data_IF_637069752881
#
_entry.id   IF_637069752881
#
_cell.length_a   1.000
_cell.length_b   1.000
_cell.length_c   1.000
_cell.angle_alpha   90.00
_cell.angle_beta   90.00
_cell.angle_gamma   90.00
#
_symmetry.space_group_name_H-M   'P 1'
#
loop_
_entity.id
_entity.type
_entity.pdbx_description
1 polymer ?
#
# COMPACT_ATOMS: atom_id res chain seq x y z
N UNK A 1 -25.47 -18.02 -18.82
CA UNK A 1 -24.76 -16.66 -18.85
C UNK A 1 -23.43 -16.84 -18.45
N UNK A 2 -22.37 -16.25 -19.68
CA UNK A 2 -20.84 -15.93 -19.22
C UNK A 2 -20.29 -15.17 -18.03
N UNK A 3 -19.69 -15.52 -17.19
CA UNK A 3 -19.19 -14.84 -15.97
C UNK A 3 -17.95 -14.17 -16.24
N UNK A 4 -18.01 -13.10 -15.51
CA UNK A 4 -16.22 -12.38 -16.30
C UNK A 4 -15.75 -12.54 -14.47
N UNK A 5 -14.91 -12.96 -14.61
CA UNK A 5 -13.81 -12.28 -13.37
C UNK A 5 -13.25 -11.33 -13.61
N UNK A 6 -13.39 -10.19 -12.38
CA UNK A 6 -12.66 -8.66 -12.81
C UNK A 6 -12.48 -8.49 -10.94
N UNK A 7 -12.12 -7.25 -10.86
CA UNK A 7 -11.63 -6.86 -9.15
C UNK A 7 -12.44 -5.38 -8.92
N UNK A 8 -12.39 -5.54 -7.51
CA UNK A 8 -13.55 -4.34 -7.31
C UNK A 8 -12.25 -3.50 -5.94
N UNK A 9 -12.53 -2.16 -5.69
CA UNK A 9 -12.19 -1.58 -4.73
C UNK A 9 -13.41 -0.91 -4.02
N UNK A 10 -13.19 -1.24 -2.76
CA UNK A 10 -13.99 -0.71 -1.98
C UNK A 10 -13.31 0.38 -1.00
N UNK A 11 -14.57 1.11 -0.20
CA UNK A 11 -13.73 1.95 1.16
C UNK A 11 -13.79 0.32 2.22
N UNK A 12 -12.65 1.28 3.25
CA UNK A 12 -12.56 0.55 4.88
C UNK A 12 -14.03 -0.32 5.15
N UNK A 13 -15.19 -0.19 4.56
CA UNK A 13 -16.45 -0.03 5.03
C UNK A 13 -17.02 -1.08 4.33
N UNK A 14 -16.16 -1.57 3.14
CA UNK A 14 -16.84 -2.37 2.14
C UNK A 14 -18.10 -1.60 1.03
N UNK A 15 -18.27 -0.83 1.11
CA UNK A 15 -18.55 0.33 0.49
C UNK A 15 -18.60 1.08 -0.83
N UNK A 16 -19.50 1.35 -1.92
CA UNK A 16 -19.30 1.63 -2.71
C UNK A 16 -19.87 2.86 -3.27
N UNK A 17 -20.20 4.31 -3.60
CA UNK A 17 -21.43 5.03 -3.57
C UNK A 17 -22.74 5.16 -2.58
N UNK A 18 -22.35 4.42 -1.45
CA UNK A 18 -23.25 4.49 -0.71
C UNK A 18 -23.96 3.20 -0.16
N UNK A 19 -23.33 2.22 -1.61
CA UNK A 19 -24.14 0.66 -1.99
C UNK A 19 -23.27 -0.30 -0.24
N UNK A 20 -23.96 -1.06 0.18
CA UNK A 20 -22.77 -1.69 1.39
C UNK A 20 -22.83 -2.75 0.41
N UNK A 21 -21.39 -3.50 0.13
CA UNK A 21 -21.26 -5.00 0.05
C UNK A 21 -21.05 -5.86 1.58
N UNK A 22 -20.57 -7.18 0.91
CA UNK A 22 -20.12 -8.30 1.88
C UNK A 22 -19.83 -9.19 1.03
N UNK A 23 -18.77 -9.92 1.52
CA UNK A 23 -18.01 -11.12 1.32
C UNK A 23 -18.72 -12.12 0.96
N UNK A 24 -18.77 -12.88 -0.41
CA UNK A 24 -19.25 -14.28 -0.63
C UNK A 24 -20.73 -14.14 -0.37
N UNK A 25 -21.14 -12.52 -1.08
CA UNK A 25 -22.54 -12.10 -1.22
C UNK A 25 -22.96 -11.51 -2.73
N UNK A 26 -24.12 -12.17 -3.28
CA UNK A 26 -24.44 -11.66 -4.83
C UNK A 26 -25.24 -10.00 -4.64
N UNK A 27 -25.31 -9.74 -5.65
CA UNK A 27 -25.64 -7.96 -5.37
C UNK A 27 -26.75 -8.12 -6.88
N UNK A 28 -27.75 -7.53 -7.45
CA UNK A 28 -27.99 -7.27 -8.49
C UNK A 28 -28.82 -5.33 -8.41
N UNK A 29 -28.71 -5.08 -9.67
CA UNK A 29 -28.95 -3.93 -9.64
C UNK A 29 -30.20 -3.94 -10.48
N UNK A 30 -30.86 -2.58 -10.13
CA UNK A 30 -32.31 -2.66 -11.14
C UNK A 30 -32.13 -1.19 -11.84
N UNK A 31 -32.53 -1.69 -13.36
CA UNK A 31 -32.44 -0.44 -14.07
C UNK A 31 -31.53 -0.83 -15.61
N UNK A 32 -30.98 0.09 -16.27
CA UNK A 32 -30.27 -0.19 -17.04
C UNK A 32 -28.73 0.05 -16.75
N UNK A 33 -27.54 -0.46 -17.01
CA UNK A 33 -26.36 -0.85 -17.12
C UNK A 33 -25.45 -0.13 -18.06
N UNK A 34 -25.08 0.96 -17.27
CA UNK A 34 -24.31 1.74 -18.69
C UNK A 34 -22.55 2.38 -17.81
N UNK A 35 -21.62 2.00 -18.37
CA UNK A 35 -20.53 2.15 -17.78
C UNK A 35 -19.66 3.58 -17.25
N UNK A 36 -19.69 3.86 -16.10
CA UNK A 36 -19.25 4.95 -15.52
C UNK A 36 -20.65 5.33 -14.72
N UNK A 37 -21.80 5.23 -15.25
CA UNK A 37 -22.95 5.76 -14.86
C UNK A 37 -23.72 5.17 -13.58
N UNK A 38 -24.00 3.97 -14.03
CA UNK A 38 -25.09 2.90 -13.11
C UNK A 38 -24.49 1.25 -13.38
N UNK A 39 -25.33 0.26 -12.63
CA UNK A 39 -24.59 -0.61 -12.60
C UNK A 39 -23.16 -0.88 -11.32
N UNK A 40 -22.92 -1.90 -11.40
CA UNK A 40 -21.84 -2.80 -10.72
C UNK A 40 -20.44 -2.50 -11.06
N UNK A 41 -19.31 -1.44 -10.63
CA UNK A 41 -18.70 -1.40 -11.69
C UNK A 41 -17.29 -1.88 -10.82
N UNK A 42 -16.35 -2.68 -11.63
CA UNK A 42 -15.32 -3.19 -11.64
C UNK A 42 -14.25 -2.85 -12.42
N UNK A 43 -12.92 -3.73 -12.20
CA UNK A 43 -11.63 -3.45 -13.78
C UNK A 43 -11.09 -5.24 -13.43
N UNK A 44 -11.39 -5.55 -14.99
CA UNK A 44 -10.90 -6.47 -15.68
C UNK A 44 -9.14 -6.68 -15.16
N UNK A 45 -8.51 -5.85 -15.12
CA UNK A 45 -6.76 -5.62 -14.79
C UNK A 45 -7.04 -5.46 -13.42
N UNK A 46 -6.35 -6.09 -12.66
CA UNK A 46 -6.58 -5.84 -11.04
C UNK A 46 -5.70 -4.61 -10.64
N UNK A 47 -4.74 -3.75 -11.57
CA UNK A 47 -4.13 -2.52 -10.66
C UNK A 47 -5.07 -1.44 -11.42
N UNK A 48 -6.05 -1.43 -11.98
CA UNK A 48 -6.74 -0.49 -12.42
C UNK A 48 -7.88 -0.06 -11.32
N UNK A 49 -8.17 -0.55 -10.82
CA UNK A 49 -9.01 -0.24 -9.34
C UNK A 49 -8.34 0.69 -8.54
N UNK A 50 -6.56 0.99 -8.39
CA UNK A 50 -6.01 1.80 -8.02
C UNK A 50 -6.50 3.40 -9.18
N UNK A 51 -6.79 3.31 -9.70
CA UNK A 51 -7.79 3.83 -11.00
C UNK A 51 -8.95 5.18 -9.49
N UNK A 52 -9.59 4.55 -8.82
CA UNK A 52 -10.63 5.14 -8.12
C UNK A 52 -10.44 5.18 -6.97
N UNK A 53 -9.90 4.00 -6.28
CA UNK A 53 -9.40 3.43 -5.32
C UNK A 53 -8.05 3.25 -4.33
N UNK A 54 -7.86 4.38 -3.89
CA UNK A 54 -5.68 4.36 -2.81
C UNK A 54 -5.82 3.19 -2.42
N UNK A 55 -4.73 2.58 -2.62
CA UNK A 55 -3.97 1.64 -1.92
C UNK A 55 -3.89 1.66 -0.01
N UNK A 56 -3.67 2.47 0.01
CA UNK A 56 -3.48 3.06 1.91
C UNK A 56 -4.89 2.89 2.40
N UNK A 57 -6.33 3.17 2.22
CA UNK A 57 -7.71 3.39 2.92
C UNK A 57 -8.57 2.55 2.24
N UNK A 58 -8.06 1.56 1.12
CA UNK A 58 -9.40 0.96 0.68
C UNK A 58 -8.94 -0.76 0.50
N UNK A 59 -10.32 -1.32 0.36
CA UNK A 59 -10.39 -3.02 0.73
C UNK A 59 -10.69 -3.45 -1.03
N UNK A 60 -9.88 -4.50 -1.24
CA UNK A 60 -10.02 -5.17 -2.64
C UNK A 60 -10.97 -6.17 -2.87
N UNK A 61 -11.20 -6.75 -3.51
CA UNK A 61 -11.63 -7.74 -4.05
C UNK A 61 -12.13 -8.41 -5.30
N UNK A 62 -11.65 -9.91 -5.61
CA UNK A 62 -12.36 -10.66 -6.23
C UNK A 62 -13.47 -10.73 -6.68
N UNK A 63 -14.09 -10.35 -7.79
CA UNK A 63 -15.44 -10.40 -8.22
C UNK A 63 -15.96 -11.37 -9.07
N UNK A 64 -17.08 -11.83 -9.32
CA UNK A 64 -17.94 -12.58 -10.70
C UNK A 64 -18.62 -11.51 -10.94
N UNK A 65 -18.41 -11.12 -12.01
CA UNK A 65 -19.98 -9.94 -12.69
C UNK A 65 -20.56 -11.27 -14.13
N UNK A 66 -22.09 -10.49 -13.82
CA UNK A 66 -22.84 -11.47 -14.64
C UNK A 66 -24.35 -10.49 -14.99
N UNK A 67 -25.20 -11.34 -16.04
CA UNK A 67 -26.26 -10.35 -16.43
C UNK A 67 -25.67 -9.32 -17.39
N UNK A 68 -26.54 -7.84 -17.78
CA UNK A 68 -26.09 -6.92 -18.70
C UNK A 68 -24.62 -6.45 -17.88
N UNK A 69 -23.88 -6.31 -19.19
CA UNK A 69 -22.85 -5.92 -19.07
C UNK A 69 -22.76 -4.43 -20.16
N UNK A 70 -21.79 -3.45 -19.79
CA UNK A 70 -21.33 -2.15 -20.12
C UNK A 70 -19.85 -1.84 -20.11
N UNK A 71 -19.17 -1.46 -21.10
CA UNK A 71 -17.44 -0.69 -21.32
C UNK A 71 -17.84 -0.19 -21.94
N UNK A 72 -16.76 0.82 -20.96
CA UNK A 72 -16.04 2.14 -21.96
C UNK A 72 -14.89 2.69 -21.43
N UNK A 73 -14.34 3.46 -22.27
CA UNK A 73 -13.08 4.44 -21.67
C UNK A 73 -11.95 3.90 -22.08
N UNK A 74 -10.78 4.20 -21.71
CA UNK A 74 -9.33 3.88 -21.99
C UNK A 74 -8.64 2.82 -21.26
N UNK A 75 -9.45 1.95 -20.25
CA UNK A 75 -9.39 1.39 -18.71
C UNK A 75 -9.85 -0.03 -18.69
N UNK A 76 -9.83 -1.02 -18.23
CA UNK A 76 -10.84 -2.04 -17.91
C UNK A 76 -11.77 -2.13 -17.34
N UNK A 77 -12.34 -0.88 -17.32
CA UNK A 77 -13.33 -0.63 -16.10
C UNK A 77 -14.77 -1.65 -16.91
N UNK A 78 -15.71 -1.89 -16.48
CA UNK A 78 -16.79 -2.42 -16.57
C UNK A 78 -17.85 -2.54 -15.94
N UNK A 79 -19.19 -2.21 -16.25
CA UNK A 79 -20.46 -2.15 -15.11
C UNK A 79 -20.89 -3.60 -15.28
N UNK A 80 -21.89 -3.93 -14.19
CA UNK A 80 -22.86 -5.08 -14.90
C UNK A 80 -24.00 -5.01 -13.88
N UNK A 81 -24.85 -5.88 -14.26
CA UNK A 81 -25.99 -6.28 -13.56
C UNK A 81 -26.09 -6.99 -12.14
N UNK A 82 -25.11 -7.62 -12.22
CA UNK A 82 -24.74 -8.48 -11.26
C UNK A 82 -23.32 -9.08 -10.34
N UNK A 83 -23.54 -8.84 -9.64
CA UNK A 83 -21.86 -8.95 -8.74
C UNK A 83 -22.06 -9.87 -7.53
N UNK A 84 -21.05 -10.60 -7.54
CA UNK A 84 -20.58 -11.44 -6.82
C UNK A 84 -19.62 -11.45 -5.92
N UNK A 85 -19.33 -10.95 -4.86
CA UNK A 85 -17.58 -10.69 -3.99
C UNK A 85 -17.08 -11.62 -3.51
N UNK A 86 -16.36 -12.25 -3.97
CA UNK A 86 -15.96 -13.66 -3.85
C UNK A 86 -14.77 -13.69 -3.15
N UNK A 87 -13.88 -12.89 -2.79
CA UNK A 87 -12.61 -12.65 -1.61
C UNK A 87 -12.40 -11.38 -1.62
N UNK A 88 -11.97 -11.26 -0.20
CA UNK A 88 -10.95 -10.31 -0.37
C UNK A 88 -9.64 -10.22 -0.71
N UNK A 89 -8.83 -9.10 -1.26
CA UNK A 89 -7.51 -9.51 -1.92
C UNK A 89 -6.48 -8.77 -1.10
N UNK A 90 -5.41 -8.97 -0.05
CA UNK A 90 -4.64 -8.41 -0.10
C UNK A 90 -4.13 -7.44 -0.91
N UNK A 91 -2.60 -6.67 -0.84
CA UNK A 91 -2.35 -6.25 -2.42
C UNK A 91 -1.17 -6.88 -2.77
N UNK A 92 -0.43 -8.14 -1.96
CA UNK A 92 0.35 -8.89 -2.90
C UNK A 92 -0.47 -10.36 -3.84
N UNK A 93 -1.68 -10.72 -3.21
CA UNK A 93 -2.87 -11.25 -4.02
C UNK A 93 -3.40 -10.59 -5.22
N UNK A 94 -3.62 -9.25 -4.90
CA UNK A 94 -4.40 -8.38 -6.31
C UNK A 94 -2.78 -8.07 -7.38
N UNK A 95 -1.23 -8.31 -6.96
CA UNK A 95 -0.61 -8.09 -7.70
C UNK A 95 0.05 -9.36 -8.16
N UNK A 96 -0.38 -10.40 -7.84
CA UNK A 96 -0.64 -11.75 -8.23
C UNK A 96 -1.69 -12.03 -9.53
N UNK A 97 -2.62 -11.62 -9.01
CA UNK A 97 -3.51 -11.52 -10.05
C UNK A 97 -3.02 -10.35 -11.35
N UNK A 98 -2.45 -9.58 -10.98
CA UNK A 98 -2.00 -8.26 -12.29
C UNK A 98 -1.14 -9.30 -12.95
N UNK A 99 -0.22 -9.83 -12.38
CA UNK A 99 0.90 -10.74 -13.17
C UNK A 99 0.20 -11.87 -14.00
N UNK A 100 -0.71 -12.67 -13.22
CA UNK A 100 -1.55 -13.41 -13.81
C UNK A 100 -2.28 -12.93 -15.56
N UNK A 101 -2.78 -11.90 -15.24
CA UNK A 101 -3.64 -11.44 -16.32
C UNK A 101 -2.83 -10.62 -17.49
N UNK A 102 -1.78 -10.18 -17.22
CA UNK A 102 -1.15 -10.38 -18.57
C UNK A 102 -0.21 -11.47 -19.03
N UNK A 103 0.26 -12.39 -17.86
CA UNK A 103 0.64 -13.68 -18.81
C UNK A 103 -0.24 -14.65 -19.76
N UNK A 104 -1.46 -14.55 -18.69
CA UNK A 104 -2.43 -15.16 -19.54
C UNK A 104 -2.63 -14.81 -21.23
N UNK A 105 -2.20 -13.54 -21.31
CA UNK A 105 -2.61 -12.85 -22.73
C UNK A 105 -1.52 -12.63 -23.19
N UNK A 106 -0.18 -13.44 -22.87
CA UNK A 106 0.92 -13.29 -23.67
C UNK A 106 1.07 -14.60 -24.37
N UNK A 107 1.83 -14.02 -25.55
CA UNK A 107 2.37 -15.37 -26.48
C UNK A 107 3.99 -15.81 -26.04
N UNK A 108 3.98 -17.21 -25.71
CA UNK A 108 5.35 -17.78 -25.52
C UNK A 108 6.23 -17.78 -26.50
N UNK A 109 7.59 -17.31 -25.65
CA UNK A 109 9.08 -16.90 -26.33
C UNK A 109 10.44 -18.09 -26.23
N UNK A 110 11.00 -18.49 -26.78
CA UNK A 110 11.66 -19.12 -26.45
C UNK A 110 12.82 -18.08 -26.36
N UNK A 111 14.05 -18.16 -25.36
CA UNK A 111 15.00 -17.83 -25.64
C UNK A 111 14.95 -16.78 -24.02
N UNK A 112 15.86 -16.06 -24.01
CA UNK A 112 15.99 -14.81 -22.50
C UNK A 112 15.80 -13.93 -22.84
N UNK A 113 15.54 -13.41 -24.51
CA UNK A 113 15.15 -11.93 -24.67
C UNK A 113 14.20 -11.75 -25.26
N UNK A 114 13.14 -11.47 -25.56
CA UNK A 114 11.97 -10.84 -26.46
C UNK A 114 11.70 -9.29 -26.47
N UNK A 115 11.08 -8.53 -27.84
CA UNK A 115 10.61 -7.85 -27.84
C UNK A 115 9.57 -7.20 -28.37
N UNK A 116 8.49 -8.28 -28.59
CA UNK A 116 7.47 -8.03 -29.26
C UNK A 116 6.40 -7.62 -28.64
N UNK A 117 5.24 -7.34 -29.30
CA UNK A 117 4.10 -6.91 -28.73
C UNK A 117 3.47 -8.19 -27.93
N UNK A 118 2.97 -7.84 -26.71
CA UNK A 118 2.14 -9.49 -25.83
C UNK A 118 3.18 -10.66 -25.89
N UNK A 119 4.43 -10.37 -25.62
CA UNK A 119 5.49 -11.42 -25.33
C UNK A 119 5.44 -12.09 -24.06
N UNK A 120 5.87 -13.10 -23.97
CA UNK A 120 6.38 -13.77 -22.35
C UNK A 120 7.60 -14.47 -22.84
N UNK A 121 8.35 -14.60 -21.62
CA UNK A 121 9.32 -15.21 -21.61
C UNK A 121 9.26 -15.81 -20.36
N UNK A 122 10.28 -17.50 -20.00
CA UNK A 122 10.19 -17.98 -19.03
C UNK A 122 11.31 -18.68 -19.14
N UNK A 123 12.28 -18.78 -18.44
CA UNK A 123 13.64 -19.15 -17.88
C UNK A 123 13.85 -20.10 -16.67
N UNK A 124 14.00 -20.86 -16.60
CA UNK A 124 14.27 -21.84 -16.07
C UNK A 124 16.00 -22.92 -15.41
N UNK A 125 16.61 -22.60 -14.33
CA UNK A 125 18.12 -22.77 -14.40
C UNK A 125 19.15 -21.82 -13.16
N UNK A 126 19.92 -22.23 -12.58
CA UNK A 126 20.65 -21.59 -11.86
C UNK A 126 21.48 -20.43 -12.01
N UNK A 127 20.97 -19.92 -13.04
CA UNK A 127 21.37 -18.59 -13.69
C UNK A 127 20.30 -18.43 -15.02
N UNK A 128 18.70 -18.19 -13.83
CA UNK A 128 17.91 -17.43 -15.21
C UNK A 128 17.62 -16.18 -15.50
N UNK A 129 17.72 -15.72 -16.39
CA UNK A 129 17.55 -14.54 -17.14
C UNK A 129 16.58 -14.57 -17.73
N UNK A 130 15.34 -13.64 -17.50
CA UNK A 130 14.77 -13.41 -18.65
C UNK A 130 14.82 -12.03 -18.89
N UNK A 131 14.14 -11.32 -19.94
CA UNK A 131 14.44 -10.16 -20.33
C UNK A 131 13.21 -9.88 -21.47
N UNK A 132 12.19 -9.22 -21.36
CA UNK A 132 11.26 -9.14 -22.40
C UNK A 132 11.03 -7.55 -22.32
N UNK A 133 10.36 -6.86 -23.42
CA UNK A 133 10.39 -5.34 -23.85
C UNK A 133 8.92 -5.71 -24.74
N UNK A 134 8.72 -5.02 -25.10
CA UNK A 134 6.95 -4.37 -25.62
C UNK A 134 5.64 -4.37 -25.00
N UNK A 135 4.58 -3.77 -25.53
CA UNK A 135 3.35 -3.61 -25.15
C UNK A 135 3.01 -4.95 -24.62
N UNK A 136 2.41 -4.87 -22.99
CA UNK A 136 2.42 -6.17 -22.61
C UNK A 136 3.25 -7.21 -22.46
N UNK A 137 4.79 -6.91 -21.95
CA UNK A 137 5.77 -7.61 -21.33
C UNK A 137 5.37 -8.78 -20.21
N UNK A 138 5.94 -9.69 -20.32
CA UNK A 138 5.45 -10.46 -18.99
C UNK A 138 7.34 -11.44 -19.65
N UNK A 139 7.88 -11.44 -18.12
CA UNK A 139 9.42 -12.09 -17.92
C UNK A 139 9.12 -13.04 -16.58
N UNK A 140 9.45 -14.11 -17.17
CA UNK A 140 9.70 -15.02 -15.46
C UNK A 140 10.92 -15.91 -15.66
N UNK A 141 11.70 -15.32 -14.38
CA UNK A 141 13.19 -16.48 -14.29
C UNK A 141 13.24 -17.26 -12.73
N UNK A 142 13.03 -18.44 -13.17
CA UNK A 142 13.24 -19.13 -11.70
C UNK A 142 14.33 -20.27 -11.56
N UNK A 143 15.14 -19.54 -10.67
CA UNK A 143 16.60 -20.56 -10.52
C UNK A 143 17.37 -20.25 -9.19
N UNK A 144 18.38 -20.66 -8.75
CA UNK A 144 18.98 -20.17 -7.69
C UNK A 144 19.86 -18.86 -7.54
N UNK A 145 19.75 -18.44 -8.83
CA UNK A 145 20.26 -17.27 -9.15
C UNK A 145 18.97 -16.43 -10.34
N UNK A 146 18.09 -15.66 -9.88
CA UNK A 146 17.54 -15.27 -11.36
C UNK A 146 16.82 -13.62 -10.97
N UNK A 147 17.24 -13.45 -12.81
CA UNK A 147 16.74 -12.08 -12.81
C UNK A 147 15.23 -11.88 -13.64
N UNK A 148 14.32 -11.53 -13.69
CA UNK A 148 13.43 -11.14 -14.21
C UNK A 148 13.10 -9.80 -14.77
N UNK A 149 13.28 -9.27 -16.08
CA UNK A 149 13.19 -8.34 -16.48
C UNK A 149 11.84 -7.68 -17.53
N UNK A 150 10.84 -7.02 -17.15
CA UNK A 150 9.73 -6.88 -18.21
C UNK A 150 9.57 -5.24 -18.22
N UNK A 151 10.12 -4.52 -19.53
CA UNK A 151 9.70 -3.37 -20.05
C UNK A 151 8.52 -3.19 -20.95
N UNK A 152 7.64 -2.25 -21.05
CA UNK A 152 6.68 -2.10 -21.90
C UNK A 152 5.01 -1.58 -21.35
N UNK A 153 4.56 -0.96 -21.82
CA UNK A 153 3.01 -0.11 -21.40
C UNK A 153 2.20 -0.90 -20.34
N UNK A 154 1.97 -1.99 -20.47
CA UNK A 154 1.80 -3.27 -19.57
C UNK A 154 2.95 -3.82 -19.15
N UNK A 155 3.22 -3.74 -18.17
CA UNK A 155 4.35 -4.86 -17.93
C UNK A 155 4.34 -5.87 -16.70
N UNK A 156 5.08 -6.86 -15.96
CA UNK A 156 4.71 -8.27 -15.67
C UNK A 156 6.09 -8.72 -15.33
N UNK A 157 7.00 -8.70 -14.00
CA UNK A 157 8.03 -9.43 -13.88
C UNK A 157 8.25 -10.64 -12.75
N UNK A 158 8.23 -11.54 -12.74
CA UNK A 158 8.04 -13.03 -12.17
C UNK A 158 9.96 -13.00 -12.11
N UNK A 159 10.28 -13.11 -10.09
CA UNK A 159 11.52 -14.05 -10.53
C UNK A 159 11.71 -14.88 -9.09
N UNK A 160 12.24 -16.06 -8.98
CA UNK A 160 11.83 -16.72 -7.96
C UNK A 160 13.15 -18.05 -7.74
N UNK A 161 13.68 -17.61 -6.48
CA UNK A 161 14.63 -18.46 -6.07
C UNK A 161 15.92 -17.95 -4.96
N UNK A 162 17.08 -18.70 -4.97
CA UNK A 162 17.62 -18.27 -3.10
C UNK A 162 18.09 -16.67 -3.20
N UNK A 163 18.33 -16.02 -4.59
CA UNK A 163 18.83 -14.71 -4.52
C UNK A 163 18.21 -14.55 -5.71
N UNK A 164 16.93 -13.74 -6.40
CA UNK A 164 15.99 -13.36 -7.01
C UNK A 164 15.74 -11.80 -7.08
N UNK A 165 15.89 -11.19 -8.31
CA UNK A 165 15.45 -9.86 -8.84
C UNK A 165 14.44 -9.81 -9.89
N UNK A 166 13.90 -9.26 -9.77
CA UNK A 166 12.39 -8.50 -10.28
C UNK A 166 12.21 -7.18 -10.32
N UNK A 167 12.15 -7.11 -12.19
CA UNK A 167 11.75 -5.17 -12.55
C UNK A 167 11.08 -5.23 -13.44
N UNK A 168 10.02 -4.81 -13.46
CA UNK A 168 8.81 -4.27 -14.21
C UNK A 168 9.07 -2.51 -14.26
N UNK A 169 8.63 -2.29 -15.55
CA UNK A 169 8.75 -0.89 -15.85
C UNK A 169 7.57 -0.75 -17.21
N UNK A 170 7.04 0.56 -17.02
CA UNK A 170 5.73 0.21 -17.62
C UNK A 170 4.63 1.86 -17.71
N UNK A 171 3.49 1.52 -17.91
CA UNK A 171 2.37 2.91 -17.56
C UNK A 171 1.72 1.73 -16.54
N UNK A 172 1.45 0.88 -16.41
CA UNK A 172 0.92 -0.09 -15.80
C UNK A 172 2.54 -1.53 -15.12
N UNK A 173 3.07 -1.33 -14.24
CA UNK A 173 3.95 -2.26 -14.00
C UNK A 173 3.90 -3.02 -12.29
N UNK A 174 4.03 -4.86 -12.53
CA UNK A 174 3.89 -5.17 -11.61
C UNK A 174 5.28 -6.03 -11.66
N UNK A 175 6.03 -6.17 -10.00
CA UNK A 175 7.13 -6.48 -10.11
C UNK A 175 7.09 -7.64 -8.72
N UNK A 176 7.54 -9.04 -9.03
CA UNK A 176 7.45 -9.89 -7.71
C UNK A 176 8.72 -11.06 -7.87
N UNK A 177 9.53 -10.84 -6.55
CA UNK A 177 10.52 -11.24 -6.45
C UNK A 177 10.17 -12.53 -5.03
N UNK A 178 10.56 -13.59 -5.46
CA UNK A 178 10.62 -14.63 -4.20
C UNK A 178 11.87 -15.40 -3.97
N UNK A 179 12.36 -15.75 -2.78
CA UNK A 179 13.67 -16.56 -2.42
C UNK A 179 14.26 -16.00 -1.18
N UNK A 180 15.15 -16.46 -0.48
CA UNK A 180 15.78 -16.11 0.49
C UNK A 180 16.81 -14.51 0.31
N UNK A 181 17.17 -13.75 -0.69
CA UNK A 181 17.38 -12.92 -0.67
C UNK A 181 16.91 -11.96 -1.92
N UNK A 182 15.68 -11.22 -2.16
CA UNK A 182 14.89 -11.01 -2.79
C UNK A 182 14.60 -9.67 -3.25
N UNK A 183 14.86 -9.29 -4.32
CA UNK A 183 14.28 -7.51 -4.52
C UNK A 183 13.51 -7.33 -5.72
N UNK A 184 11.93 -6.44 -5.35
CA UNK A 184 11.36 -6.24 -6.67
C UNK A 184 11.00 -4.95 -6.66
N UNK A 185 11.27 -4.44 -8.23
CA UNK A 185 11.23 -3.11 -8.82
C UNK A 185 10.02 -2.90 -9.35
N UNK A 186 9.06 -2.29 -9.06
CA UNK A 186 8.38 -1.71 -10.57
C UNK A 186 8.04 0.02 -10.20
N UNK A 187 8.19 0.18 -11.53
CA UNK A 187 8.33 1.76 -11.94
C UNK A 187 7.20 2.31 -13.21
N UNK A 188 6.46 2.94 -13.16
CA UNK A 188 4.95 3.30 -13.65
C UNK A 188 4.16 4.53 -13.19
N UNK A 189 3.29 4.94 -13.92
CA UNK A 189 2.11 5.23 -12.91
C UNK A 189 1.71 4.52 -12.41
N UNK A 190 1.30 3.62 -12.49
CA UNK A 190 0.36 2.50 -12.15
C UNK A 190 1.80 1.29 -11.39
N UNK A 191 2.58 1.09 -10.05
CA UNK A 191 3.03 0.29 -10.05
C UNK A 191 3.27 -0.49 -8.66
N UNK A 192 3.61 -1.56 -8.75
CA UNK A 192 3.31 -2.49 -7.35
C UNK A 192 4.33 -3.76 -7.43
N UNK A 193 4.73 -3.65 -6.83
CA UNK A 193 6.20 -4.40 -6.08
C UNK A 193 6.08 -5.55 -4.69
N UNK A 194 6.14 -6.49 -5.00
CA UNK A 194 6.36 -7.54 -3.96
C UNK A 194 7.69 -8.09 -4.00
N UNK A 195 8.41 -8.46 -2.75
CA UNK A 195 9.10 -8.93 -2.19
C UNK A 195 9.38 -9.95 -1.14
N UNK A 196 9.89 -11.41 -1.14
CA UNK A 196 9.48 -12.39 0.02
C UNK A 196 10.32 -12.90 0.01
N UNK A 197 10.88 -13.12 1.29
CA UNK A 197 12.43 -13.80 1.88
C UNK A 197 13.11 -13.60 2.93
N UNK A 198 13.84 -14.62 3.59
CA UNK A 198 14.67 -14.22 4.53
C UNK A 198 14.94 -12.74 4.24
N UNK A 199 15.61 -11.86 3.30
CA UNK A 199 15.69 -10.50 3.45
C UNK A 199 15.34 -9.97 2.18
N UNK A 200 14.10 -9.28 2.14
CA UNK A 200 13.41 -8.98 0.73
C UNK A 200 13.90 -7.10 0.46
N UNK A 201 13.29 -6.80 -0.58
CA UNK A 201 13.49 -5.04 -0.75
C UNK A 201 12.66 -4.91 -1.94
N UNK A 202 11.29 -4.24 -1.38
CA UNK A 202 10.47 -4.22 -2.43
C UNK A 202 10.29 -2.90 -3.02
N UNK A 203 10.00 -1.77 -3.67
CA UNK A 203 10.43 -0.76 -4.44
C UNK A 203 9.51 -0.24 -5.88
N UNK A 204 8.50 0.33 -5.44
CA UNK A 204 7.66 0.95 -6.23
C UNK A 204 7.42 2.63 -6.35
N UNK A 205 7.21 3.09 -7.84
CA UNK A 205 7.44 4.39 -7.91
C UNK A 205 6.22 5.03 -9.47
N UNK A 206 5.82 5.68 -8.58
CA UNK A 206 5.05 5.91 -9.72
C UNK A 206 3.75 7.24 -9.50
N UNK A 207 2.95 7.67 -10.12
CA UNK A 207 1.51 8.48 -9.75
C UNK A 207 0.88 7.51 -8.79
N UNK A 208 0.32 6.29 -8.79
CA UNK A 208 0.24 5.46 -7.79
C UNK A 208 1.34 3.99 -7.41
N UNK A 209 1.46 4.34 -6.44
CA UNK A 209 2.47 2.92 -5.83
C UNK A 209 2.14 2.27 -4.81
N UNK A 210 3.06 1.11 -4.99
CA UNK A 210 2.15 0.30 -3.47
C UNK A 210 3.84 -0.86 -3.91
N UNK A 211 3.92 -0.39 -2.11
CA UNK A 211 5.21 -1.74 -1.90
C UNK A 211 5.13 -2.35 -1.12
N UNK A 212 5.31 -3.91 -1.03
CA UNK A 212 4.89 -4.89 -0.35
C UNK A 212 6.57 -5.59 0.08
N UNK A 213 7.06 -5.69 1.13
CA UNK A 213 8.68 -6.84 1.29
C UNK A 213 8.14 -7.47 3.04
N UNK A 214 8.43 -8.93 2.07
CA UNK A 214 7.93 -10.17 3.30
C UNK A 214 9.08 -10.83 4.25
N UNK A 215 9.91 -10.71 5.26
CA UNK A 215 10.83 -11.56 5.52
C UNK A 215 11.22 -11.17 6.99
N UNK A 216 12.48 -11.92 7.31
CA UNK A 216 12.71 -11.74 8.44
C UNK A 216 13.65 -10.07 8.69
N UNK A 217 14.11 -9.71 7.72
CA UNK A 217 14.45 -7.84 7.06
C UNK A 217 13.81 -8.01 6.41
N UNK A 218 12.98 -7.07 5.96
CA UNK A 218 12.08 -6.33 5.51
C UNK A 218 12.12 -5.19 4.87
N UNK A 219 12.72 -4.53 3.68
CA UNK A 219 12.08 -2.89 3.32
C UNK A 219 11.51 -2.63 2.15
N UNK A 220 10.27 -1.88 2.55
CA UNK A 220 9.43 -1.57 0.94
C UNK A 220 9.43 0.15 1.02
N UNK A 221 9.74 0.30 0.06
CA UNK A 221 9.64 1.78 -0.15
C UNK A 221 8.45 2.19 -1.68
N UNK A 222 7.69 3.10 -1.14
CA UNK A 222 6.79 4.03 -2.52
C UNK A 222 6.51 4.77 -2.21
N UNK A 223 6.83 5.33 -3.71
CA UNK A 223 6.50 6.68 -4.13
C UNK A 223 5.72 7.48 -5.33
N UNK A 224 5.09 8.29 -5.13
CA UNK A 224 3.94 8.66 -5.60
C UNK A 224 3.40 10.10 -5.16
N UNK A 225 2.06 10.10 -6.24
CA UNK A 225 1.02 10.97 -5.60
C UNK A 225 0.56 10.32 -4.42
N UNK A 226 0.37 8.29 -4.75
CA UNK A 226 -0.32 8.23 -3.84
C UNK A 226 0.48 6.78 -3.48
N UNK A 227 0.80 6.57 -2.30
CA UNK A 227 1.63 5.73 -1.93
C UNK A 227 1.83 5.02 -0.95
N UNK A 228 1.98 3.44 -1.25
CA UNK A 228 1.55 2.92 0.20
C UNK A 228 2.56 1.97 0.18
N UNK A 229 3.35 1.70 1.51
CA UNK A 229 4.49 0.68 1.47
C UNK A 229 4.45 -0.09 2.87
N UNK A 230 4.20 -1.64 2.95
CA UNK A 230 3.97 -2.29 4.00
C UNK A 230 5.41 -3.24 4.44
N UNK A 231 6.15 -3.45 5.16
CA UNK A 231 7.34 -3.94 5.09
C UNK A 231 7.03 -5.10 6.69
N UNK A 232 6.86 -6.19 6.58
CA UNK A 232 6.49 -7.27 7.92
C UNK A 232 7.69 -8.01 7.90
N UNK A 233 8.34 -7.91 9.05
CA UNK A 233 10.05 -8.75 9.35
C UNK A 233 10.13 -8.90 11.04
N UNK A 234 10.62 -9.35 11.10
CA UNK A 234 11.38 -9.48 12.86
C UNK A 234 12.15 -7.83 12.86
N UNK A 235 12.86 -7.48 11.39
CA UNK A 235 13.24 -6.06 11.25
C UNK A 235 12.93 -5.78 9.99
N UNK A 236 11.71 -4.83 10.31
CA UNK A 236 11.25 -4.22 8.99
C UNK A 236 11.31 -2.15 9.24
N UNK A 237 11.41 -2.08 7.81
CA UNK A 237 10.76 -0.61 7.37
C UNK A 237 10.30 -0.43 6.13
N UNK A 238 8.98 0.59 6.78
CA UNK A 238 8.24 0.76 5.25
C UNK A 238 8.29 2.47 5.24
N UNK A 239 8.47 2.98 4.38
CA UNK A 239 8.52 4.78 3.80
C UNK A 239 7.34 4.53 2.31
N UNK A 240 6.75 5.47 2.80
CA UNK A 240 5.91 5.58 1.71
C UNK A 240 5.95 7.64 1.62
N UNK A 241 6.22 8.01 0.14
CA UNK A 241 6.20 9.73 -0.03
C UNK A 241 5.20 9.74 -1.05
N UNK A 242 4.53 11.20 -0.84
CA UNK A 242 3.70 11.58 -1.79
C UNK A 242 2.35 12.27 -1.36
N UNK A 243 1.41 12.97 -1.62
CA UNK A 243 0.34 13.63 -1.25
C UNK A 243 -0.39 13.25 -0.66
N UNK A 244 -0.72 11.70 -0.84
CA UNK A 244 -1.46 10.56 0.24
C UNK A 244 -0.02 9.87 0.46
N UNK A 245 0.12 9.32 1.10
CA UNK A 245 1.37 8.56 1.98
C UNK A 245 1.09 7.49 3.12
N UNK A 246 0.76 6.16 2.82
CA UNK A 246 0.72 5.35 3.90
C UNK A 246 2.31 3.98 3.95
N UNK A 247 2.79 4.19 5.10
CA UNK A 247 3.67 3.18 5.94
C UNK A 247 3.05 2.70 6.84
N UNK A 248 3.48 1.13 6.68
CA UNK A 248 2.70 0.17 7.69
C UNK A 248 4.24 -0.76 7.68
N UNK A 249 4.81 -0.75 9.48
CA UNK A 249 5.87 -1.55 9.85
C UNK A 249 5.68 -2.59 10.58
N UNK A 250 5.66 -3.82 10.69
CA UNK A 250 5.18 -4.68 11.44
C UNK A 250 6.19 -5.54 11.93
N UNK A 251 7.04 -5.95 13.20
CA UNK A 251 8.35 -6.48 13.74
C UNK A 251 8.65 -6.40 14.84
N UNK A 252 9.78 -6.89 15.44
CA UNK A 252 10.16 -6.56 17.02
C UNK A 252 10.76 -5.26 16.79
N UNK A 253 11.77 -5.23 15.39
CA UNK A 253 11.95 -3.63 15.28
C UNK A 253 11.22 -2.83 14.14
N UNK A 254 10.89 -2.48 14.25
CA UNK A 254 9.86 -1.78 13.05
C UNK A 254 9.97 -0.42 12.79
N UNK A 255 10.24 0.34 11.50
CA UNK A 255 9.87 1.76 11.35
C UNK A 255 9.01 1.93 10.46
N UNK A 256 8.00 3.00 10.05
CA UNK A 256 7.07 3.43 9.66
C UNK A 256 7.57 4.84 9.51
N UNK A 257 7.60 5.08 7.79
CA UNK A 257 8.01 6.49 7.25
C UNK A 257 6.97 6.93 6.29
N UNK A 258 5.47 8.12 6.86
CA UNK A 258 4.99 8.32 6.02
C UNK A 258 5.42 9.79 5.59
N UNK A 259 5.44 10.42 4.27
CA UNK A 259 5.19 12.22 4.34
C UNK A 259 4.45 12.64 3.13
N UNK A 260 4.17 13.57 3.22
CA UNK A 260 3.26 13.45 2.16
C UNK A 260 2.12 15.20 3.28
N UNK A 261 0.82 15.90 2.08
CA UNK A 261 -0.03 16.70 2.80
C UNK A 261 -1.01 16.17 3.63
N UNK A 262 -0.78 14.69 3.07
CA UNK A 262 -1.90 13.53 3.88
C UNK A 262 -1.55 12.18 3.88
N UNK A 263 -0.47 12.26 5.20
CA UNK A 263 0.63 11.19 5.73
C UNK A 263 -0.04 10.22 7.13
N UNK A 264 -0.29 8.61 6.77
CA UNK A 264 -0.29 7.62 8.02
C UNK A 264 1.30 7.29 8.30
N UNK A 265 1.04 6.88 9.04
CA UNK A 265 2.65 5.83 9.85
C UNK A 265 2.17 4.99 10.85
N UNK A 266 2.40 3.85 10.38
CA UNK A 266 1.92 2.73 11.60
C UNK A 266 2.96 1.92 12.10
N UNK A 267 3.86 1.69 13.23
CA UNK A 267 4.33 1.07 13.52
C UNK A 267 4.25 0.20 14.21
N UNK A 268 4.12 -1.20 14.44
CA UNK A 268 3.91 -2.52 15.54
C UNK A 268 5.01 -3.29 15.91
N UNK A 269 5.28 -2.95 16.81
CA UNK A 269 6.43 -3.98 17.63
C UNK A 269 6.81 -3.69 18.99
N UNK A 270 7.99 -4.50 19.56
CA UNK A 270 8.56 -4.44 20.55
C UNK A 270 9.07 -2.57 20.50
N UNK A 271 10.42 -2.42 20.02
CA UNK A 271 11.22 -1.30 19.69
C UNK A 271 10.44 -0.88 18.22
N UNK A 272 9.08 0.00 17.96
CA UNK A 272 8.63 0.68 16.64
C UNK A 272 8.68 1.50 16.60
N UNK A 273 8.98 2.77 15.57
CA UNK A 273 8.61 3.78 15.13
C UNK A 273 8.10 4.52 13.89
N UNK A 274 6.69 5.07 14.49
CA UNK A 274 6.01 5.81 13.61
C UNK A 274 6.23 7.15 12.96
N UNK A 275 7.06 7.76 11.97
CA UNK A 275 7.22 8.78 11.79
C UNK A 275 6.30 9.85 10.29
N UNK A 276 5.15 10.24 11.12
CA UNK A 276 4.40 10.85 9.74
C UNK A 276 4.59 12.19 9.62
N UNK A 277 5.11 12.92 8.73
CA UNK A 277 4.77 14.57 8.36
C UNK A 277 4.24 14.77 6.96
N UNK A 278 3.43 15.96 7.14
CA UNK A 278 2.24 16.77 6.60
C UNK A 278 1.56 17.56 7.28
N UNK A 279 0.56 17.80 6.17
CA UNK A 279 -0.56 19.44 6.73
C UNK A 279 -1.60 18.75 7.33
N UNK A 280 -1.59 17.00 7.38
CA UNK A 280 -2.87 16.65 8.11
C UNK A 280 -1.67 14.71 8.04
N UNK A 281 -1.15 14.79 9.42
CA UNK A 281 -0.65 13.46 9.53
C UNK A 281 -0.45 12.68 10.76
N UNK A 282 -0.75 11.62 10.61
CA UNK A 282 -1.25 10.52 11.83
C UNK A 282 -0.03 9.71 11.78
N UNK A 283 0.55 9.62 13.32
CA UNK A 283 1.66 8.46 13.20
C UNK A 283 1.11 7.92 14.32
N UNK A 284 1.29 6.26 14.69
CA UNK A 284 0.64 5.92 15.54
C UNK A 284 1.76 4.48 15.90
N UNK A 285 2.48 4.36 17.06
CA UNK A 285 3.56 3.34 17.75
C UNK A 285 2.61 2.55 18.12
N UNK A 286 2.82 0.99 18.38
CA UNK A 286 2.18 0.45 19.13
C UNK A 286 3.33 -0.66 19.92
N UNK A 287 3.20 -1.47 20.92
CA UNK A 287 3.86 -2.20 21.52
C UNK A 287 5.48 -1.62 22.19
N UNK A 288 6.10 -1.95 23.24
CA UNK A 288 7.07 -1.59 24.44
C UNK A 288 8.29 -1.08 23.92
N UNK A 289 8.43 0.29 24.66
CA UNK A 289 9.32 1.07 24.08
C UNK A 289 8.79 1.95 22.65
N UNK A 290 8.09 2.14 22.16
CA UNK A 290 7.59 2.76 20.75
C UNK A 290 7.91 4.09 20.83
N UNK A 291 7.86 4.74 19.39
CA UNK A 291 7.75 6.04 19.20
C UNK A 291 7.15 5.99 18.11
N UNK A 292 5.99 7.38 18.51
CA UNK A 292 4.73 7.95 17.89
C UNK A 292 5.43 9.35 17.18
N UNK A 293 5.99 9.97 15.95
CA UNK A 293 6.45 11.44 15.81
C UNK A 293 5.42 12.21 15.09
N UNK A 294 4.59 12.75 14.77
CA UNK A 294 3.88 13.23 13.81
C UNK A 294 3.99 14.89 13.91
N UNK A 295 4.50 15.56 12.77
CA UNK A 295 4.44 16.80 12.37
C UNK A 295 3.91 17.50 11.17
N UNK A 296 3.87 19.32 10.93
CA UNK A 296 3.07 19.72 10.23
C UNK A 296 1.80 20.07 10.95
N UNK A 297 0.74 20.40 10.57
CA UNK A 297 -0.34 20.91 10.73
C UNK A 297 -1.33 20.29 11.04
N UNK A 298 -2.58 20.00 12.50
CA UNK A 298 -3.58 19.10 11.90
C UNK A 298 -3.03 17.71 12.32
N UNK A 299 -1.54 17.21 13.05
CA UNK A 299 -0.89 16.41 12.95
C UNK A 299 -1.28 15.62 14.14
N UNK A 300 -1.38 14.30 14.53
CA UNK A 300 -1.74 13.50 15.39
C UNK A 300 -0.62 12.13 15.87
N UNK A 301 -0.08 12.54 17.30
CA UNK A 301 0.77 10.94 17.08
C UNK A 301 0.25 9.79 18.23
N UNK A 302 0.42 8.92 18.25
CA UNK A 302 -0.37 7.63 19.00
C UNK A 302 0.53 6.99 19.48
N UNK A 303 0.47 6.53 21.28
CA UNK A 303 1.56 5.99 21.29
C UNK A 303 0.64 4.76 22.22
N UNK A 304 0.42 3.18 21.83
CA UNK A 304 -0.13 2.86 22.44
C UNK A 304 0.44 1.52 23.24
N UNK A 305 1.87 1.85 23.54
CA UNK A 305 2.64 0.32 23.95
C UNK A 305 3.37 0.87 25.20
N UNK A 306 3.37 0.52 25.89
CA UNK A 306 4.20 0.68 27.60
C UNK A 306 5.43 1.28 27.23
N UNK A 307 5.59 2.26 28.19
CA UNK A 307 6.76 2.89 28.46
C UNK A 307 7.28 3.15 26.66
N UNK A 308 6.26 4.44 26.20
CA UNK A 308 6.48 4.41 24.69
C UNK A 308 6.39 5.96 24.63
N UNK A 309 6.75 6.37 23.67
CA UNK A 309 6.47 8.34 23.39
C UNK A 309 5.33 8.48 22.03
N UNK A 310 4.95 9.43 22.31
CA UNK A 310 3.81 10.32 21.33
C UNK A 310 4.28 12.20 21.55
N UNK A 311 5.10 12.33 20.26
CA UNK A 311 5.05 13.38 19.91
C UNK A 311 4.60 14.22 18.89
N UNK A 312 4.01 15.20 18.84
CA UNK A 312 3.35 16.49 18.21
C UNK A 312 3.77 18.00 17.84
N UNK A 313 4.43 18.13 16.71
CA UNK A 313 4.90 19.42 16.76
C UNK A 313 4.67 20.60 16.07
N UNK A 314 3.66 20.60 14.91
CA UNK A 314 2.90 21.09 13.68
C UNK A 314 1.84 22.09 14.66
N UNK A 315 1.26 23.33 14.11
CA UNK A 315 0.39 23.74 14.08
C UNK A 315 -1.25 23.15 14.60
N UNK A 316 -1.83 23.29 15.90
CA UNK A 316 -3.00 22.40 16.18
C UNK A 316 -2.36 20.68 15.93
N UNK A 317 -1.48 20.57 16.51
CA UNK A 317 -0.42 19.06 16.83
C UNK A 317 -1.16 18.47 17.90
N UNK A 318 -1.85 17.38 18.16
CA UNK A 318 -2.43 16.45 19.14
C UNK A 318 -1.52 15.17 19.55
N UNK A 319 -1.47 14.77 20.73
CA UNK A 319 -1.18 13.49 21.61
C UNK A 319 -1.81 13.05 22.43
N UNK A 320 -1.72 11.57 22.05
CA UNK A 320 -2.39 10.23 22.82
C UNK A 320 -1.50 9.52 22.84
N UNK A 321 -1.30 8.92 24.33
CA UNK A 321 -0.59 7.83 25.22
C UNK A 321 -1.27 6.65 25.80
N UNK A 322 -1.18 5.58 25.85
CA UNK A 322 -1.43 4.47 27.07
C UNK A 322 -1.01 4.91 28.67
N UNK A 323 -1.92 4.37 29.32
CA UNK A 323 -1.01 4.94 30.59
C UNK A 323 0.45 5.00 30.48
N UNK A 324 1.28 5.64 31.30
CA UNK A 324 2.93 5.38 31.17
C UNK A 324 3.14 6.12 29.69
N UNK A 325 2.66 6.07 28.68
CA UNK A 325 3.76 6.88 27.68
C UNK A 325 4.09 8.60 27.84
N UNK A 326 5.19 8.49 27.23
CA UNK A 326 5.56 9.85 27.75
C UNK A 326 4.79 11.10 26.76
N UNK A 327 4.40 12.08 26.51
CA UNK A 327 3.78 13.15 25.88
C UNK A 327 4.26 14.09 25.51
N UNK A 328 4.66 14.75 24.34
CA UNK A 328 5.22 15.97 24.45
C UNK A 328 4.38 17.06 23.16
N UNK A 329 4.04 18.19 23.45
CA UNK A 329 3.28 18.94 22.52
C UNK A 329 4.27 20.77 22.29
N UNK A 330 3.76 20.63 21.17
CA UNK A 330 4.32 22.13 20.90
C UNK A 330 3.28 22.94 20.35
N UNK A 331 3.42 24.54 21.01
CA UNK A 331 2.11 25.37 20.25
C UNK A 331 2.65 26.30 19.79
N UNK A 332 1.69 26.50 18.50
CA UNK A 332 2.39 27.42 17.43
C UNK A 332 1.41 28.77 17.49
N UNK A 333 2.16 29.84 17.14
CA UNK A 333 0.68 31.11 16.88
C UNK A 333 0.54 31.28 15.27
N UNK A 334 -0.30 32.27 15.42
CA UNK A 334 -0.85 32.13 13.36
C UNK A 334 0.61 32.31 12.65
N UNK A 335 1.50 32.87 12.95
CA UNK A 335 2.31 33.34 12.42
C UNK A 335 3.93 31.57 12.26
N UNK A 336 3.06 30.49 12.90
CA UNK A 336 4.06 29.38 12.94
C UNK A 336 5.60 29.54 14.24
N UNK A 337 5.54 30.80 15.20
CA UNK A 337 6.44 30.76 15.98
C UNK A 337 5.95 30.00 17.10
N UNK A 338 6.69 28.93 17.57
CA UNK A 338 6.61 28.23 18.91
C UNK A 338 6.62 29.10 20.12
N UNK A 339 5.48 29.03 20.67
CA UNK A 339 5.09 30.30 21.67
C UNK A 339 4.95 29.09 23.38
N UNK A 340 5.27 27.94 23.10
CA UNK A 340 5.30 27.28 24.02
C UNK A 340 5.51 25.41 24.05
N UNK A 341 5.59 25.21 24.61
CA UNK A 341 6.50 23.61 24.44
C UNK A 341 5.87 22.50 26.27
N UNK A 342 5.23 21.56 25.85
CA UNK A 342 5.09 21.03 27.43
C UNK A 342 5.32 19.39 26.42
N UNK A 343 5.82 18.73 28.19
CA UNK A 343 5.96 17.11 28.27
C UNK A 343 5.34 17.33 29.90
N UNK A 344 4.54 15.36 29.69
CA UNK A 344 3.97 14.96 30.74
C UNK A 344 4.06 13.32 30.66
N UNK A 345 3.21 13.24 31.20
CA UNK A 345 2.95 11.37 31.25
C UNK A 345 1.64 11.08 31.19
N UNK A 346 0.90 10.22 30.27
CA UNK A 346 -0.23 10.25 30.55
C UNK A 346 -0.24 9.26 31.52
N UNK A 347 -1.31 9.53 32.55
CA UNK A 347 -1.69 8.93 33.72
C UNK A 347 -1.24 9.58 35.07
N UNK A 348 -0.65 10.61 34.56
CA UNK A 348 -0.14 11.24 35.75
C UNK A 348 -0.20 12.89 36.10
N UNK A 349 -0.33 13.52 36.99
CA UNK A 349 -0.64 15.07 36.73
C UNK A 349 -2.30 15.24 35.83
N UNK A 350 -3.12 14.44 36.67
CA UNK A 350 -4.18 15.04 35.88
C UNK A 350 -4.54 14.23 34.27
N UNK A 351 -3.24 14.08 33.44
CA UNK A 351 -2.96 13.40 31.99
C UNK A 351 -3.90 12.26 32.33
N UNK A 352 -5.31 12.36 31.24
CA UNK A 352 -6.10 10.89 31.39
C UNK A 352 -5.13 9.99 30.16
N UNK A 353 -4.90 8.78 30.56
CA UNK A 353 -4.57 7.72 29.56
C UNK A 353 -5.71 7.53 28.76
N UNK A 354 -5.15 7.26 26.83
CA UNK A 354 -6.07 6.66 25.90
C UNK A 354 -7.00 8.45 26.03
N UNK A 355 -6.88 9.46 25.92
CA UNK A 355 -7.18 10.51 25.61
C UNK A 355 -6.47 11.79 24.63
N UNK A 356 -7.09 12.41 23.88
CA UNK A 356 -5.84 13.57 22.49
C UNK A 356 -5.95 14.42 23.38
N UNK A 357 -4.88 15.45 23.81
CA UNK A 357 -4.38 16.17 23.86
C UNK A 357 -4.21 17.51 22.72
N UNK A 358 -4.05 18.49 22.67
CA UNK A 358 -3.22 20.00 22.19
C UNK A 358 -3.14 20.59 23.17
N UNK A 359 -1.70 21.35 22.86
CA UNK A 359 -1.16 22.62 23.53
C UNK A 359 -1.96 23.75 23.46
N UNK A 360 -2.78 24.80 24.42
CA UNK A 360 -3.32 26.14 24.51
C UNK A 360 -3.45 26.73 25.58
N UNK A 361 -2.45 27.66 25.61
CA UNK A 361 -1.60 29.00 26.30
C UNK A 361 -0.64 27.82 27.38
N UNK A 362 0.19 27.65 26.93
CA UNK A 362 1.13 26.51 27.35
C UNK A 362 0.57 25.31 28.48
N UNK A 363 -0.58 25.26 28.21
CA UNK A 363 -1.28 23.89 28.87
C UNK A 363 -1.88 22.87 28.28
N UNK A 364 -1.80 21.60 28.38
CA UNK A 364 -2.71 20.42 27.76
C UNK A 364 -4.19 20.75 27.85
N UNK A 365 -5.03 20.45 26.93
CA UNK A 365 -6.39 20.27 26.78
C UNK A 365 -6.98 19.19 26.08
N UNK A 366 -7.62 18.73 26.81
CA UNK A 366 -8.60 17.44 25.99
C UNK A 366 -9.00 17.97 25.28
N UNK A 367 -9.20 16.79 24.11
CA UNK A 367 -9.62 16.83 22.35
C UNK A 367 -10.11 15.83 22.10
N UNK A 368 -11.05 15.94 21.10
CA UNK A 368 -11.77 14.62 20.05
C UNK A 368 -10.31 14.42 19.34
#
# INVERSE_FOLDING_TARGET
MTKIVAYKGFDAELRCRGFQFELNKSFQHQGSVVACESGFHACEYPLDVFGYYPPASSRYGEVELSGDTSKEGKDTKIAAAEITIKAELKIPELIAAAVRYIVDRAKRIDGQHATGERELIEVRGDRAIATVSGHWSAATASGNRSAATATGYQSAATASGNRSAATATGYQSAATASGDWSAATASGDWSAATATGYQSAATATGWRSAATASGDWSAATATGIQSAATATGWRSAATASGDWSAATASGNRSAATASGDWSAATATGIQSAATATGWRSAATATGYQSAATASGDWSAATATGYQSAATATGYQGKVRGKEGCALFLVERNDQMEIIAVWAGVAGQNDIKPDTFYILQNGQPVETE
#
